data_IF_311456982607
#
_entry.id   IF_311456982607
#
_cell.length_a   1.000
_cell.length_b   1.000
_cell.length_c   1.000
_cell.angle_alpha   90.00
_cell.angle_beta   90.00
_cell.angle_gamma   90.00
#
_symmetry.space_group_name_H-M   'P 1'
#
loop_
_entity.id
_entity.type
_entity.pdbx_description
1 polymer ?
#
# COMPACT_ATOMS: atom_id res chain seq x y z
N UNK A 1 -9.99 -0.44 35.11
CA UNK A 1 -8.86 -0.26 34.37
C UNK A 1 -8.19 0.81 34.13
N UNK A 2 -7.47 1.33 35.00
CA UNK A 2 -6.82 2.92 34.55
C UNK A 2 -5.69 3.22 33.81
N UNK A 3 -6.09 3.59 32.39
CA UNK A 3 -5.05 3.83 31.87
C UNK A 3 -4.37 4.81 32.26
N UNK A 4 -3.13 5.00 32.29
CA UNK A 4 -2.26 6.38 33.28
C UNK A 4 -1.60 7.02 31.52
N UNK A 5 -2.49 8.25 31.22
CA UNK A 5 -1.51 8.84 30.11
C UNK A 5 -0.86 9.81 31.07
N UNK A 6 0.74 9.83 30.55
CA UNK A 6 2.06 10.11 31.38
C UNK A 6 1.29 11.72 31.18
N UNK A 7 1.21 12.66 32.63
CA UNK A 7 1.08 14.08 32.62
C UNK A 7 2.23 14.63 32.17
N UNK A 8 2.21 15.68 31.10
CA UNK A 8 2.60 16.64 30.35
C UNK A 8 3.46 17.74 31.40
N UNK A 9 4.37 17.26 32.17
CA UNK A 9 5.18 18.90 32.61
C UNK A 9 5.78 19.25 31.47
N UNK A 10 5.99 20.52 31.45
CA UNK A 10 7.12 21.30 31.05
C UNK A 10 7.40 21.73 29.34
N UNK A 11 6.99 23.00 28.84
CA UNK A 11 7.64 23.62 28.25
C UNK A 11 9.28 23.29 28.22
N UNK A 12 9.77 22.61 26.84
CA UNK A 12 10.96 22.99 26.97
C UNK A 12 11.70 23.65 25.39
N UNK A 13 11.93 24.53 25.16
CA UNK A 13 12.19 24.99 24.22
C UNK A 13 13.02 23.87 22.82
N UNK A 14 12.64 24.49 21.86
CA UNK A 14 13.39 22.99 20.86
C UNK A 14 14.66 23.16 20.08
N UNK A 15 15.48 22.69 20.82
CA UNK A 15 16.82 22.09 19.88
C UNK A 15 16.71 20.73 19.12
N UNK A 16 16.81 21.27 17.94
CA UNK A 16 16.42 20.37 16.72
C UNK A 16 17.76 19.41 17.33
N UNK A 17 17.37 18.41 17.54
CA UNK A 17 18.43 16.89 17.69
C UNK A 17 18.18 15.90 16.83
N UNK A 18 18.74 16.44 15.95
CA UNK A 18 19.57 15.53 15.14
C UNK A 18 19.33 13.98 15.33
N UNK A 19 18.54 12.78 15.15
CA UNK A 19 18.45 11.64 15.69
C UNK A 19 18.89 10.87 14.66
N UNK A 20 19.39 9.38 14.95
CA UNK A 20 20.31 8.58 14.17
C UNK A 20 19.71 8.07 12.78
N UNK A 21 18.38 8.57 12.74
CA UNK A 21 17.48 8.38 11.66
C UNK A 21 18.21 8.80 10.60
N UNK A 22 18.61 10.36 10.23
CA UNK A 22 19.06 10.95 9.81
C UNK A 22 20.10 10.27 8.17
N UNK A 23 20.86 9.54 9.01
CA UNK A 23 22.14 8.72 8.28
C UNK A 23 21.51 7.53 7.22
N UNK A 24 20.71 6.86 7.72
CA UNK A 24 20.27 5.83 6.83
C UNK A 24 19.33 6.58 5.86
N UNK A 25 18.63 7.53 6.44
CA UNK A 25 18.00 8.51 4.93
C UNK A 25 18.59 9.16 3.81
N UNK A 26 19.69 9.61 3.84
CA UNK A 26 20.55 10.76 3.49
C UNK A 26 21.53 9.12 2.65
N UNK A 27 21.87 8.33 2.92
CA UNK A 27 22.73 6.92 2.63
C UNK A 27 21.68 6.21 1.15
N UNK A 28 20.57 6.28 1.75
CA UNK A 28 19.67 5.69 0.73
C UNK A 28 19.02 6.48 -0.51
N UNK A 29 18.97 8.28 -0.03
CA UNK A 29 18.69 9.01 -1.59
C UNK A 29 20.16 8.84 -1.96
N UNK A 30 20.87 8.83 -1.79
CA UNK A 30 22.69 9.51 -2.31
C UNK A 30 22.51 8.07 -3.23
N UNK A 31 22.26 6.24 -2.67
CA UNK A 31 21.82 5.04 -3.68
C UNK A 31 20.88 5.40 -5.24
N UNK A 32 19.75 5.63 -4.58
CA UNK A 32 18.57 6.48 -5.57
C UNK A 32 19.09 7.03 -6.99
N UNK A 33 19.39 7.91 -6.43
CA UNK A 33 20.59 9.23 -7.20
C UNK A 33 21.35 8.21 -7.96
N UNK A 34 22.62 7.64 -7.69
CA UNK A 34 23.46 6.88 -8.02
C UNK A 34 23.01 6.30 -9.17
N UNK A 35 21.27 5.31 -8.77
CA UNK A 35 21.04 4.22 -9.82
C UNK A 35 20.10 5.03 -10.55
N UNK A 36 19.88 5.79 -10.62
CA UNK A 36 18.99 7.03 -11.81
C UNK A 36 20.30 7.68 -12.74
N UNK A 37 21.41 8.42 -12.13
CA UNK A 37 22.30 8.26 -13.07
C UNK A 37 23.33 7.78 -13.41
N UNK A 38 23.05 6.35 -13.33
CA UNK A 38 23.47 5.18 -14.11
C UNK A 38 22.42 4.44 -15.32
N UNK A 39 20.98 5.21 -14.84
CA UNK A 39 20.12 4.06 -16.27
C UNK A 39 20.17 4.51 -17.37
N UNK A 40 20.87 5.15 -17.82
CA UNK A 40 20.82 6.13 -19.49
C UNK A 40 22.03 5.21 -19.71
N UNK A 41 22.79 4.49 -19.04
CA UNK A 41 24.20 3.77 -19.80
C UNK A 41 23.28 1.75 -19.42
N UNK A 42 22.36 1.74 -19.27
CA UNK A 42 21.97 0.16 -18.90
C UNK A 42 20.95 0.23 -19.78
N UNK A 43 19.88 1.07 -19.68
CA UNK A 43 18.38 0.84 -20.20
C UNK A 43 18.24 0.53 -21.70
N UNK A 44 19.50 0.53 -22.56
CA UNK A 44 19.14 0.09 -24.01
C UNK A 44 19.54 -1.80 -24.11
N UNK A 45 20.36 -1.88 -23.20
CA UNK A 45 21.05 -3.32 -23.25
C UNK A 45 19.66 -4.09 -22.39
N UNK A 46 18.97 -3.57 -21.33
CA UNK A 46 18.30 -4.23 -20.65
C UNK A 46 16.42 -4.56 -22.01
N UNK A 47 16.72 -3.31 -22.79
CA UNK A 47 15.31 -3.07 -23.82
C UNK A 47 15.34 -4.41 -24.92
N UNK A 48 16.98 -4.70 -25.22
CA UNK A 48 17.65 -5.49 -26.38
C UNK A 48 17.17 -6.97 -25.69
N UNK A 49 17.59 -7.17 -24.33
CA UNK A 49 17.23 -8.38 -23.79
C UNK A 49 15.95 -8.61 -23.73
N UNK A 50 14.79 -8.09 -23.50
CA UNK A 50 12.97 -8.35 -23.18
C UNK A 50 13.03 -8.23 -24.65
N UNK A 51 13.26 -8.02 -25.58
CA UNK A 51 12.74 -7.90 -27.26
C UNK A 51 13.24 -9.26 -27.96
N UNK A 52 14.43 -9.60 -27.55
CA UNK A 52 15.23 -10.78 -27.70
C UNK A 52 14.92 -12.12 -27.01
N UNK A 53 14.29 -11.89 -25.94
CA UNK A 53 13.80 -13.02 -25.17
C UNK A 53 15.14 -13.45 -24.35
N UNK A 54 16.04 -13.27 -24.39
CA UNK A 54 17.75 -13.47 -23.76
C UNK A 54 17.91 -12.71 -22.43
N UNK A 55 18.68 -13.54 -21.75
CA UNK A 55 19.10 -13.02 -20.49
C UNK A 55 19.98 -11.44 -21.02
N UNK A 56 19.68 -10.16 -20.06
CA UNK A 56 20.85 -9.04 -20.23
C UNK A 56 22.17 -9.54 -20.25
N UNK A 57 23.40 -8.84 -21.01
CA UNK A 57 24.78 -8.52 -20.81
C UNK A 57 25.04 -9.41 -19.54
N UNK A 58 26.00 -10.47 -18.59
CA UNK A 58 26.20 -10.75 -17.67
C UNK A 58 26.67 -8.85 -16.84
N UNK A 59 27.29 -8.55 -17.87
CA UNK A 59 28.16 -6.96 -17.25
C UNK A 59 27.10 -6.29 -16.94
N UNK A 60 26.19 -6.61 -17.34
CA UNK A 60 24.70 -5.03 -17.15
C UNK A 60 24.11 -5.90 -16.57
N UNK A 61 23.77 -7.05 -16.01
CA UNK A 61 23.19 -7.53 -14.85
C UNK A 61 23.57 -7.50 -13.61
N UNK A 62 25.86 -7.44 -13.46
CA UNK A 62 25.75 -7.69 -12.42
C UNK A 62 25.55 -6.14 -11.82
N UNK A 63 26.23 -4.86 -12.96
CA UNK A 63 25.96 -3.60 -12.58
C UNK A 63 24.78 -3.25 -11.73
N UNK A 64 23.21 -3.63 -12.70
CA UNK A 64 22.22 -3.33 -12.19
C UNK A 64 21.92 -4.01 -10.69
N UNK A 65 22.35 -5.11 -10.58
CA UNK A 65 21.99 -6.12 -9.07
C UNK A 65 22.71 -5.27 -8.31
N UNK A 66 24.13 -4.75 -8.52
CA UNK A 66 24.79 -3.87 -7.54
C UNK A 66 24.26 -2.49 -7.29
N UNK A 67 23.58 -1.78 -7.82
CA UNK A 67 22.99 -0.42 -7.67
C UNK A 67 21.70 -0.82 -7.41
N UNK A 68 20.89 -1.74 -7.29
CA UNK A 68 19.72 -2.36 -6.75
C UNK A 68 19.92 -2.61 -5.45
N UNK A 69 21.14 -3.62 -5.18
CA UNK A 69 21.51 -3.51 -3.59
C UNK A 69 22.15 -2.53 -2.94
N UNK A 70 22.98 -1.66 -3.45
CA UNK A 70 23.14 -0.71 -2.58
C UNK A 70 21.79 0.53 -2.24
N UNK A 71 20.93 0.18 -2.89
CA UNK A 71 19.89 0.91 -2.47
C UNK A 71 18.92 0.33 -0.77
N UNK A 72 19.17 -1.18 -1.22
CA UNK A 72 18.67 -2.29 -0.21
C UNK A 72 19.19 -3.72 -0.14
N UNK A 73 19.54 -4.27 0.31
CA UNK A 73 20.38 -5.56 -0.14
C UNK A 73 19.23 -6.47 -0.21
N UNK A 74 17.73 -6.36 0.26
CA UNK A 74 16.68 -7.23 -0.04
C UNK A 74 16.36 -6.94 -0.97
N UNK A 75 16.55 -6.23 -1.78
CA UNK A 75 15.99 -5.54 -2.76
C UNK A 75 16.52 -6.51 -4.10
N UNK A 76 15.20 -7.16 -4.98
CA UNK A 76 15.56 -8.26 -6.10
C UNK A 76 15.45 -7.29 -7.07
N UNK A 77 15.71 -7.35 -8.71
CA UNK A 77 14.43 -6.77 -9.90
C UNK A 77 14.63 -7.45 -11.12
N UNK A 78 13.42 -7.29 -11.81
CA UNK A 78 13.52 -8.01 -13.38
C UNK A 78 12.86 -6.86 -13.88
N UNK A 79 13.22 -7.40 -15.69
CA UNK A 79 12.36 -6.98 -16.61
C UNK A 79 11.77 -7.35 -17.44
N UNK A 80 11.21 -6.74 -17.92
CA UNK A 80 9.72 -7.39 -19.02
C UNK A 80 9.15 -6.34 -19.64
N UNK A 81 7.98 -6.97 -20.56
CA UNK A 81 7.14 -5.90 -21.38
C UNK A 81 6.75 -5.64 -20.34
N UNK A 82 6.01 -4.07 -20.58
CA UNK A 82 5.16 -3.35 -19.24
C UNK A 82 4.28 -3.94 -19.03
N UNK A 83 3.20 -4.47 -18.19
CA UNK A 83 2.55 -4.88 -18.11
C UNK A 83 1.26 -3.96 -19.14
N UNK A 84 0.22 -3.94 -19.40
CA UNK A 84 -0.56 -2.86 -20.10
C UNK A 84 -1.75 -2.72 -18.84
N UNK A 85 -2.27 -1.39 -19.22
CA UNK A 85 -2.93 -0.58 -18.38
C UNK A 85 -4.34 -1.38 -18.56
N UNK A 86 -4.56 -2.20 -17.03
CA UNK A 86 -6.02 -2.64 -16.55
C UNK A 86 -6.67 -1.87 -16.62
N UNK A 87 -7.17 -1.12 -17.39
CA UNK A 87 -8.09 -0.20 -18.02
C UNK A 87 -9.48 -1.51 -18.45
N UNK A 88 -9.53 -1.98 -17.65
CA UNK A 88 -11.20 -2.74 -17.71
C UNK A 88 -12.31 -2.63 -17.03
N UNK A 89 -12.85 -3.38 -17.56
CA UNK A 89 -14.50 -3.53 -17.31
C UNK A 89 -15.00 -4.11 -15.46
N UNK A 90 -13.70 -3.97 -15.03
CA UNK A 90 -13.43 -4.30 -13.56
C UNK A 90 -13.27 -2.64 -12.53
N UNK A 91 -13.25 -1.87 -13.53
CA UNK A 91 -12.52 -0.58 -12.89
C UNK A 91 -14.34 0.19 -13.18
N UNK A 92 -14.94 -0.08 -13.82
CA UNK A 92 -16.31 0.51 -14.09
C UNK A 92 -17.47 0.43 -13.01
N UNK A 93 -17.87 1.84 -12.54
CA UNK A 93 -18.80 1.63 -11.14
C UNK A 93 -19.75 1.01 -11.39
N UNK A 94 -20.28 -0.23 -11.61
CA UNK A 94 -21.28 -0.51 -11.96
C UNK A 94 -22.70 -0.54 -10.55
N UNK A 95 -22.40 0.23 -9.79
CA UNK A 95 -23.11 0.28 -8.41
C UNK A 95 -24.32 1.02 -8.85
N UNK A 96 -26.02 0.43 -8.39
CA UNK A 96 -26.66 0.92 -8.81
C UNK A 96 -27.81 2.57 -9.11
N UNK A 97 -25.85 3.25 -8.44
CA UNK A 97 -26.48 4.40 -8.29
C UNK A 97 -25.79 5.47 -9.05
N UNK A 98 -24.60 4.60 -9.78
CA UNK A 98 -24.03 5.23 -10.45
C UNK A 98 -24.92 6.33 -11.79
N UNK A 99 -24.39 7.20 -12.23
CA UNK A 99 -24.93 8.39 -13.25
C UNK A 99 -24.43 7.72 -14.29
N UNK A 100 -25.67 7.60 -15.71
CA UNK A 100 -25.72 6.76 -16.64
C UNK A 100 -24.45 7.43 -17.43
N UNK A 101 -24.56 9.10 -17.41
CA UNK A 101 -23.68 9.78 -18.15
C UNK A 101 -22.17 9.53 -17.66
N UNK A 102 -21.91 8.89 -16.55
CA UNK A 102 -20.61 8.95 -15.78
C UNK A 102 -20.14 7.56 -16.44
N UNK A 103 -20.92 6.21 -16.26
CA UNK A 103 -21.05 5.21 -16.60
C UNK A 103 -20.31 5.58 -18.60
N UNK A 104 -21.46 6.11 -19.25
CA UNK A 104 -20.81 6.52 -20.54
C UNK A 104 -19.82 7.21 -20.98
N UNK A 105 -18.86 8.04 -20.38
CA UNK A 105 -17.80 8.45 -20.11
C UNK A 105 -16.86 7.55 -19.61
N UNK A 106 -16.76 6.38 -18.87
CA UNK A 106 -16.05 5.71 -18.75
C UNK A 106 -15.63 4.49 -19.39
N UNK A 107 -17.15 4.62 -20.42
CA UNK A 107 -17.16 2.87 -21.45
C UNK A 107 -16.26 3.52 -22.53
N UNK A 108 -16.37 5.15 -22.72
CA UNK A 108 -15.74 5.86 -23.76
C UNK A 108 -14.23 5.91 -23.48
N UNK A 109 -14.18 6.25 -22.30
CA UNK A 109 -12.64 5.95 -22.27
C UNK A 109 -12.01 4.64 -22.47
N UNK A 110 -12.29 3.79 -22.49
CA UNK A 110 -11.75 2.36 -22.55
C UNK A 110 -12.33 2.17 -24.08
N UNK A 111 -12.76 2.76 -24.46
CA UNK A 111 -13.27 2.71 -26.81
C UNK A 111 -12.41 3.49 -27.36
N UNK A 112 -11.22 4.98 -26.71
CA UNK A 112 -10.76 5.60 -27.22
C UNK A 112 -9.31 4.93 -27.29
N UNK A 113 -9.39 4.74 -28.88
CA UNK A 113 -7.61 4.10 -28.77
C UNK A 113 -6.97 4.91 -29.06
N UNK A 114 -6.71 6.78 -29.18
CA UNK A 114 -6.18 7.69 -29.01
C UNK A 114 -5.69 7.56 -27.33
N UNK A 115 -5.88 6.97 -26.68
CA UNK A 115 -5.27 7.18 -25.02
C UNK A 115 -4.32 5.34 -24.99
N UNK A 116 -4.01 4.61 -26.31
CA UNK A 116 -3.27 3.95 -26.29
C UNK A 116 -2.10 4.71 -26.99
N UNK A 117 -2.27 5.61 -27.09
CA UNK A 117 -0.89 6.20 -27.84
C UNK A 117 0.19 6.07 -26.85
N UNK A 118 1.08 5.64 -27.28
CA UNK A 118 2.20 5.20 -26.68
C UNK A 118 2.76 4.69 -24.75
N UNK A 119 1.55 3.30 -24.95
CA UNK A 119 2.39 3.07 -23.44
C UNK A 119 3.58 2.70 -23.36
N UNK A 120 4.30 2.80 -22.55
CA UNK A 120 5.67 2.29 -22.24
C UNK A 120 5.80 0.47 -22.51
N UNK A 121 6.76 0.52 -23.63
CA UNK A 121 7.05 -0.79 -23.86
C UNK A 121 7.41 -1.82 -23.04
N UNK A 122 8.32 -1.40 -22.50
CA UNK A 122 9.11 -1.96 -20.91
C UNK A 122 9.29 -1.67 -20.18
N UNK A 123 9.15 -2.51 -19.08
CA UNK A 123 9.09 -2.29 -17.94
C UNK A 123 10.10 -2.59 -16.45
N UNK A 124 10.38 -1.79 -15.49
CA UNK A 124 11.66 -2.51 -14.63
C UNK A 124 10.65 -2.57 -13.48
N UNK A 125 10.60 -3.84 -12.69
CA UNK A 125 9.68 -3.63 -11.29
C UNK A 125 10.98 -4.26 -10.55
N UNK A 126 11.44 -3.63 -9.50
CA UNK A 126 11.81 -3.80 -7.95
C UNK A 126 10.95 -4.78 -7.40
N UNK A 127 11.71 -6.05 -6.90
CA UNK A 127 10.89 -6.99 -5.85
C UNK A 127 11.51 -6.77 -4.31
N UNK A 128 10.53 -6.03 -3.80
CA UNK A 128 11.29 -6.24 -2.09
C UNK A 128 11.42 -7.33 -1.38
N UNK A 129 10.45 -8.43 -1.96
CA UNK A 129 10.32 -9.35 -1.11
C UNK A 129 9.38 -9.18 0.22
N UNK A 130 9.17 -9.47 1.22
CA UNK A 130 8.63 -9.71 2.69
C UNK A 130 9.40 -8.25 3.44
N UNK A 131 9.96 -7.97 2.98
CA UNK A 131 10.72 -6.49 3.83
C UNK A 131 10.40 -5.41 3.68
N UNK A 132 9.58 -4.91 5.11
CA UNK A 132 8.92 -3.35 4.83
C UNK A 132 10.00 -2.10 4.50
N UNK A 133 11.60 -2.54 4.81
CA UNK A 133 12.23 -1.80 4.82
C UNK A 133 12.53 -1.27 2.82
N UNK A 134 12.74 -2.76 2.41
CA UNK A 134 12.80 -2.97 0.99
C UNK A 134 11.71 -2.10 0.39
N UNK A 135 10.49 -2.81 0.58
CA UNK A 135 9.24 -1.94 -0.08
C UNK A 135 9.49 -0.60 0.16
N UNK A 136 9.71 0.21 1.32
CA UNK A 136 9.82 1.72 1.56
C UNK A 136 10.81 2.46 0.65
N UNK A 137 12.35 1.41 0.70
CA UNK A 137 12.89 2.31 -0.73
C UNK A 137 12.74 1.93 -1.73
N UNK A 138 12.17 0.50 -2.26
CA UNK A 138 11.94 1.15 -3.90
C UNK A 138 10.99 1.68 -4.02
N UNK A 139 9.68 2.21 -3.49
CA UNK A 139 9.00 3.25 -3.47
C UNK A 139 9.65 4.63 -3.60
N UNK A 140 10.76 5.02 -2.89
CA UNK A 140 11.74 6.35 -3.14
C UNK A 140 12.10 6.18 -4.07
N UNK A 141 12.08 4.98 -4.39
CA UNK A 141 13.48 4.95 -6.28
C UNK A 141 12.11 5.37 -7.14
N UNK A 142 10.88 4.62 -7.17
CA UNK A 142 9.86 4.46 -7.91
C UNK A 142 9.66 5.98 -8.29
N UNK A 143 9.44 7.07 -6.95
CA UNK A 143 9.17 7.84 -7.02
C UNK A 143 10.10 9.32 -7.38
N UNK A 144 11.29 8.79 -7.77
CA UNK A 144 12.53 9.67 -7.86
C UNK A 144 13.11 8.95 -9.72
N UNK A 145 12.12 8.24 -10.20
CA UNK A 145 12.09 7.94 -11.10
C UNK A 145 12.11 8.90 -12.45
N UNK A 146 12.88 9.36 -13.50
CA UNK A 146 12.64 9.89 -14.21
C UNK A 146 11.70 9.60 -15.27
N UNK A 147 10.98 10.54 -15.97
CA UNK A 147 9.63 10.60 -17.22
C UNK A 147 10.61 10.13 -18.26
N UNK A 148 10.00 8.73 -18.67
CA UNK A 148 10.48 7.75 -19.37
C UNK A 148 9.43 7.53 -20.42
N UNK A 149 9.73 7.68 -21.90
CA UNK A 149 8.37 7.26 -22.71
C UNK A 149 8.27 5.93 -23.18
N UNK A 150 9.95 5.26 -23.32
CA UNK A 150 9.96 3.80 -23.34
C UNK A 150 10.07 2.86 -22.12
N UNK A 151 9.90 2.90 -21.02
CA UNK A 151 9.93 2.41 -19.78
C UNK A 151 9.05 2.89 -18.88
N UNK A 152 8.59 1.89 -18.30
CA UNK A 152 7.19 1.74 -17.30
C UNK A 152 8.75 1.70 -15.93
N UNK A 153 8.27 2.18 -14.42
CA UNK A 153 8.70 1.70 -13.39
C UNK A 153 7.59 1.09 -11.94
N UNK A 154 8.57 0.49 -11.99
CA UNK A 154 7.53 -0.58 -10.61
C UNK A 154 8.10 -0.74 -9.23
N UNK A 155 7.73 -0.49 -8.16
CA UNK A 155 8.05 -0.11 -6.91
C UNK A 155 8.18 -1.58 -6.53
N UNK A 156 7.01 -2.74 -6.82
CA UNK A 156 6.55 -4.02 -6.72
C UNK A 156 5.87 -4.42 -7.66
N UNK A 157 6.31 -6.22 -7.73
CA UNK A 157 5.76 -6.96 -8.85
C UNK A 157 4.00 -6.77 -8.59
N UNK A 158 3.51 -6.01 -9.64
CA UNK A 158 2.23 -5.80 -9.51
C UNK A 158 1.03 -7.32 -10.01
N UNK A 159 0.02 -7.61 -10.32
CA UNK A 159 -1.14 -8.99 -10.39
C UNK A 159 -0.74 -8.56 -12.07
N UNK A 160 -0.90 -9.85 -12.08
CA UNK A 160 -0.98 -9.54 -13.74
C UNK A 160 -1.41 -10.98 -14.06
N UNK A 161 -3.09 -10.38 -14.41
CA UNK A 161 -4.18 -11.30 -14.42
C UNK A 161 -4.04 -12.04 -16.15
N UNK A 162 -3.88 -11.41 -17.23
CA UNK A 162 -3.18 -11.53 -18.48
C UNK A 162 -2.24 -13.08 -18.52
N UNK A 163 -1.37 -12.99 -18.00
CA UNK A 163 -0.44 -14.04 -17.71
C UNK A 163 -0.82 -15.74 -17.43
N UNK A 164 -2.04 -15.03 -16.74
CA UNK A 164 -2.49 -16.70 -16.19
C UNK A 164 -3.38 -16.89 -17.40
N UNK A 165 -3.99 -16.81 -18.86
CA UNK A 165 -4.13 -17.23 -19.70
C UNK A 165 -3.13 -17.76 -20.67
N UNK A 166 -1.89 -18.06 -20.09
CA UNK A 166 -0.48 -17.98 -21.22
C UNK A 166 -0.14 -19.07 -20.72
N UNK A 167 0.45 -20.12 -21.83
CA UNK A 167 1.59 -21.13 -21.26
C UNK A 167 2.68 -20.33 -21.39
N UNK A 168 3.35 -20.92 -19.54
CA UNK A 168 4.81 -21.34 -19.75
C UNK A 168 5.98 -22.50 -19.47
N UNK A 169 7.02 -21.91 -19.69
CA UNK A 169 7.82 -23.33 -19.95
C UNK A 169 8.33 -23.53 -18.63
N UNK A 170 8.76 -24.59 -17.50
CA UNK A 170 8.80 -25.00 -16.35
C UNK A 170 9.49 -26.11 -16.64
N UNK A 171 10.92 -26.55 -15.96
CA UNK A 171 11.37 -27.82 -16.14
C UNK A 171 11.04 -28.61 -17.62
N UNK A 172 11.50 -27.94 -18.53
CA UNK A 172 11.68 -28.47 -19.91
C UNK A 172 9.81 -29.16 -19.99
N UNK A 173 8.85 -27.98 -19.81
CA UNK A 173 7.05 -28.41 -19.67
C UNK A 173 6.65 -27.16 -20.12
N UNK A 174 5.83 -27.19 -21.14
CA UNK A 174 5.09 -26.21 -21.41
C UNK A 174 3.92 -26.46 -20.17
N UNK A 175 3.19 -25.61 -19.24
CA UNK A 175 2.28 -24.98 -18.52
C UNK A 175 1.00 -24.19 -19.73
N UNK A 176 0.12 -24.53 -19.68
CA UNK A 176 -0.80 -23.92 -19.44
C UNK A 176 -1.82 -23.34 -17.93
N UNK A 177 -1.72 -22.31 -17.96
CA UNK A 177 -1.94 -21.68 -16.72
C UNK A 177 -3.80 -21.52 -16.93
N UNK A 178 -4.19 -21.25 -18.23
CA UNK A 178 -5.67 -21.25 -17.73
C UNK A 178 -6.33 -22.39 -17.20
N UNK A 179 -5.45 -23.73 -16.81
CA UNK A 179 -5.90 -24.66 -16.24
C UNK A 179 -5.84 -24.97 -15.06
N UNK A 180 -5.21 -24.28 -14.46
CA UNK A 180 -5.04 -23.82 -12.95
C UNK A 180 -6.28 -23.85 -12.38
N UNK A 181 -6.19 -24.69 -11.05
CA UNK A 181 -7.69 -24.42 -9.98
C UNK A 181 -7.18 -24.24 -8.78
N UNK A 182 -7.66 -23.37 -8.38
CA UNK A 182 -6.87 -22.66 -6.75
C UNK A 182 -8.11 -23.36 -5.84
N UNK A 183 -7.50 -23.48 -4.53
CA UNK A 183 -8.53 -23.98 -3.44
C UNK A 183 -8.22 -22.56 -2.37
N UNK A 184 -8.89 -21.84 -1.62
CA UNK A 184 -8.89 -20.87 -0.60
C UNK A 184 -9.12 -21.44 0.68
N UNK A 185 -8.56 -21.30 1.47
CA UNK A 185 -8.92 -21.34 3.19
C UNK A 185 -8.95 -19.79 4.12
N UNK A 186 -9.56 -19.85 4.50
CA UNK A 186 -9.33 -18.14 5.27
C UNK A 186 -8.60 -18.47 6.92
N UNK A 187 -7.68 -18.17 7.04
CA UNK A 187 -7.35 -18.50 8.75
C UNK A 187 -7.22 -17.45 9.51
N UNK A 188 -8.74 -17.29 10.19
CA UNK A 188 -8.73 -16.16 10.83
C UNK A 188 -8.49 -15.67 11.37
N UNK A 189 -7.90 -16.50 12.89
CA UNK A 189 -7.10 -16.27 13.77
C UNK A 189 -5.79 -15.62 13.68
N UNK A 190 -4.77 -16.22 12.41
CA UNK A 190 -3.49 -15.45 11.70
C UNK A 190 -3.98 -14.20 10.74
N UNK A 191 -5.10 -14.01 10.55
CA UNK A 191 -5.50 -13.17 9.35
C UNK A 191 -5.18 -13.37 8.35
N UNK A 192 -4.68 -14.63 8.07
CA UNK A 192 -4.02 -15.16 6.38
C UNK A 192 -4.78 -16.08 5.46
N UNK A 193 -4.73 -16.11 4.33
CA UNK A 193 -5.47 -17.22 3.46
C UNK A 193 -4.22 -17.87 3.15
N UNK A 194 -4.45 -19.16 2.99
CA UNK A 194 -3.80 -20.31 2.93
C UNK A 194 -4.34 -21.16 1.32
N UNK A 195 -3.32 -21.32 0.66
CA UNK A 195 -3.80 -21.35 -1.13
C UNK A 195 -3.35 -22.65 -1.65
N UNK A 196 -4.16 -23.56 -1.75
CA UNK A 196 -3.81 -24.33 -2.39
C UNK A 196 -3.91 -24.32 -4.26
N UNK A 197 -2.71 -24.88 -4.93
CA UNK A 197 -2.97 -24.91 -6.54
C UNK A 197 -2.81 -25.78 -6.78
N UNK A 198 -3.47 -26.15 -8.30
CA UNK A 198 -3.25 -27.44 -8.84
C UNK A 198 -3.30 -26.96 -10.20
N UNK A 199 -2.78 -27.92 -11.20
CA UNK A 199 -2.31 -27.82 -12.64
C UNK A 199 -2.37 -29.46 -12.52
N UNK A 200 -3.49 -29.84 -13.98
CA UNK A 200 -3.15 -31.21 -14.23
C UNK A 200 -2.01 -31.60 -14.36
N UNK A 201 -0.68 -31.08 -14.97
CA UNK A 201 0.44 -31.87 -15.52
C UNK A 201 1.30 -31.74 -14.25
N UNK A 202 0.44 -31.21 -12.97
CA UNK A 202 1.72 -30.83 -11.53
C UNK A 202 2.29 -32.80 -11.60
N UNK A 203 1.61 -34.06 -12.09
CA UNK A 203 2.23 -35.25 -12.59
C UNK A 203 3.61 -35.89 -12.81
N UNK A 204 4.03 -34.56 -13.47
CA UNK A 204 5.44 -34.73 -14.78
C UNK A 204 5.94 -33.79 -14.27
N UNK A 205 5.98 -32.82 -12.97
CA UNK A 205 7.10 -31.68 -12.69
C UNK A 205 7.47 -32.47 -10.91
N UNK A 206 9.16 -31.79 -10.86
CA UNK A 206 9.43 -32.13 -9.69
C UNK A 206 9.05 -31.19 -8.47
N UNK A 207 8.77 -31.68 -7.41
CA UNK A 207 8.23 -31.18 -6.07
C UNK A 207 8.80 -29.57 -5.99
N UNK A 208 9.43 -29.38 -6.39
CA UNK A 208 10.25 -28.38 -6.49
C UNK A 208 9.51 -26.89 -7.62
N UNK A 209 9.53 -27.74 -8.40
CA UNK A 209 9.02 -26.89 -10.04
C UNK A 209 7.32 -27.06 -9.75
N UNK A 210 6.70 -27.79 -9.44
CA UNK A 210 4.93 -27.55 -8.84
C UNK A 210 4.91 -26.45 -7.74
N UNK A 211 5.76 -26.66 -6.93
CA UNK A 211 6.04 -25.20 -5.42
C UNK A 211 6.08 -23.99 -6.47
N UNK A 212 7.16 -23.72 -6.94
CA UNK A 212 7.19 -22.52 -7.65
C UNK A 212 6.54 -22.09 -9.03
N UNK A 213 5.78 -23.02 -9.75
CA UNK A 213 4.07 -22.74 -10.23
C UNK A 213 3.25 -22.23 -9.30
N UNK A 214 3.13 -23.18 -8.06
CA UNK A 214 1.84 -22.45 -6.97
C UNK A 214 2.39 -20.98 -6.50
N UNK A 215 3.41 -20.49 -6.15
CA UNK A 215 4.03 -19.19 -5.94
C UNK A 215 3.59 -18.39 -7.15
N UNK A 216 4.34 -18.94 -8.00
CA UNK A 216 4.42 -17.66 -9.44
C UNK A 216 2.57 -17.71 -10.10
N UNK A 217 1.72 -18.40 -9.94
CA UNK A 217 -0.15 -18.35 -10.30
C UNK A 217 -0.22 -17.61 -8.77
N UNK A 218 -0.04 -17.72 -7.71
CA UNK A 218 -0.55 -16.97 -6.73
C UNK A 218 0.33 -15.44 -6.87
N UNK A 219 1.26 -15.22 -7.19
CA UNK A 219 1.59 -14.00 -7.19
C UNK A 219 0.97 -13.00 -8.52
N UNK A 220 0.95 -14.05 -9.62
CA UNK A 220 0.54 -13.34 -11.04
C UNK A 220 -1.11 -13.10 -10.55
N UNK A 221 -1.84 -13.70 -9.29
CA UNK A 221 -3.30 -13.41 -9.00
C UNK A 221 -3.21 -12.14 -8.38
N UNK A 222 -2.48 -12.12 -7.20
CA UNK A 222 -2.19 -10.90 -6.33
C UNK A 222 -2.03 -9.63 -6.34
N UNK A 223 -0.55 -10.11 -7.00
CA UNK A 223 0.69 -8.91 -6.54
C UNK A 223 1.37 -9.26 -5.64
N UNK A 224 2.64 -9.00 -5.43
CA UNK A 224 3.64 -8.60 -4.51
C UNK A 224 3.11 -8.03 -3.04
N UNK A 225 2.47 -7.56 -3.33
CA UNK A 225 2.34 -6.33 -1.84
C UNK A 225 1.06 -7.40 -1.29
N UNK A 226 -0.25 -8.04 -1.86
CA UNK A 226 -1.48 -8.12 -1.84
C UNK A 226 -0.96 -10.14 -1.05
N UNK A 227 0.11 -10.56 -1.96
CA UNK A 227 0.55 -11.96 -1.35
C UNK A 227 1.32 -11.67 -0.02
N UNK A 228 2.35 -10.73 0.68
CA UNK A 228 2.67 -10.75 1.33
C UNK A 228 1.78 -9.84 2.90
N UNK A 229 0.98 -9.45 2.26
CA UNK A 229 -0.10 -9.07 3.34
C UNK A 229 -0.69 -10.51 3.47
N UNK A 230 -1.76 -10.88 2.72
CA UNK A 230 -2.43 -11.96 3.09
C UNK A 230 -2.35 -13.50 2.83
N UNK A 231 -1.23 -13.79 2.27
CA UNK A 231 -1.32 -15.43 1.87
C UNK A 231 -0.39 -15.49 3.06
N UNK A 232 -0.56 -16.78 3.96
CA UNK A 232 -0.12 -17.41 4.77
C UNK A 232 0.69 -18.57 4.06
N UNK A 233 0.21 -19.32 3.51
CA UNK A 233 0.93 -20.79 2.95
C UNK A 233 0.13 -20.97 1.54
N UNK A 234 1.16 -21.12 0.68
CA UNK A 234 0.45 -21.37 -0.78
C UNK A 234 1.26 -23.17 -0.83
N UNK A 235 0.14 -24.14 -1.31
CA UNK A 235 1.02 -25.43 -1.51
C UNK A 235 0.13 -25.73 -2.56
N UNK A 236 1.55 -26.30 -3.63
CA UNK A 236 1.05 -27.65 -4.94
C UNK A 236 0.09 -29.11 -4.58
N UNK A 237 -1.48 -29.02 -5.14
CA UNK A 237 -1.70 -30.07 -5.29
C UNK A 237 -1.55 -31.04 -6.27
N UNK A 238 -1.66 -31.80 -5.29
CA UNK A 238 -1.32 -33.60 -6.28
C UNK A 238 -2.68 -33.19 -6.57
N UNK A 239 -3.96 -33.43 -6.23
CA UNK A 239 -5.22 -33.65 -6.79
C UNK A 239 -5.80 -32.61 -6.73
N UNK A 240 -7.12 -32.51 -7.99
CA UNK A 240 -8.20 -31.26 -7.94
C UNK A 240 -8.74 -31.13 -6.74
N UNK A 241 -8.88 -29.77 -6.24
CA UNK A 241 -9.83 -29.45 -5.47
C UNK A 241 -10.96 -29.93 -5.50
N UNK A 242 -12.28 -30.52 -4.80
CA UNK A 242 -13.28 -30.53 -4.76
C UNK A 242 -13.90 -29.00 -5.51
N UNK A 243 -14.38 -28.58 -4.55
CA UNK A 243 -14.60 -26.47 -5.07
C UNK A 243 -13.57 -25.72 -5.58
N UNK A 244 -13.02 -26.52 -6.78
CA UNK A 244 -11.69 -25.73 -7.73
C UNK A 244 -12.46 -24.13 -8.05
N UNK A 245 -11.91 -23.12 -7.38
CA UNK A 245 -11.65 -21.49 -8.43
C UNK A 245 -10.89 -21.38 -9.34
N UNK A 246 -11.17 -20.69 -10.25
CA UNK A 246 -9.98 -19.71 -10.83
C UNK A 246 -9.09 -18.92 -10.00
N UNK A 247 -7.66 -18.72 -10.16
CA UNK A 247 -6.88 -17.53 -9.61
C UNK A 247 -7.42 -16.41 -9.94
N UNK A 248 -7.93 -16.10 -10.78
CA UNK A 248 -8.49 -14.86 -10.53
C UNK A 248 -9.68 -14.36 -9.34
N UNK A 249 -9.92 -15.38 -8.66
CA UNK A 249 -10.86 -15.22 -7.51
C UNK A 249 -10.12 -14.43 -6.29
N UNK A 250 -8.62 -15.36 -6.55
CA UNK A 250 -8.19 -14.85 -5.46
C UNK A 250 -8.46 -12.98 -4.81
N UNK A 251 -8.30 -11.80 -5.75
CA UNK A 251 -8.48 -10.63 -4.94
C UNK A 251 -9.67 -10.77 -4.29
N UNK A 252 -10.78 -11.15 -4.85
CA UNK A 252 -12.11 -10.88 -4.37
C UNK A 252 -12.34 -11.88 -2.55
N UNK A 253 -11.17 -12.20 -2.53
CA UNK A 253 -11.10 -13.17 -0.81
C UNK A 253 -10.04 -12.38 -0.38
N UNK A 254 -9.11 -11.80 -0.87
CA UNK A 254 -8.08 -11.15 -0.28
C UNK A 254 -9.01 -9.78 0.60
N UNK A 255 -9.87 -9.25 -0.31
CA UNK A 255 -11.06 -8.21 0.12
C UNK A 255 -11.88 -8.42 0.95
N UNK A 256 -12.82 -9.60 0.72
CA UNK A 256 -13.37 -9.97 2.11
C UNK A 256 -12.95 -10.15 3.06
N UNK A 257 -11.71 -10.47 3.05
CA UNK A 257 -10.43 -10.96 3.94
C UNK A 257 -10.22 -9.42 4.86
N UNK A 258 -9.83 -8.54 4.11
CA UNK A 258 -10.02 -6.69 4.47
C UNK A 258 -10.82 -6.37 5.59
N UNK A 259 -12.25 -6.52 4.86
CA UNK A 259 -13.54 -6.46 5.06
C UNK A 259 -14.25 -6.78 7.00
N UNK A 260 -13.50 -8.42 7.03
CA UNK A 260 -13.89 -8.95 8.07
C UNK A 260 -13.18 -8.58 9.21
N UNK A 261 -11.94 -8.26 8.55
CA UNK A 261 -10.58 -7.68 9.84
C UNK A 261 -10.91 -6.46 9.95
N UNK A 262 -11.15 -5.31 8.93
CA UNK A 262 -10.93 -4.25 9.47
C UNK A 262 -12.58 -3.30 9.42
N UNK A 263 -13.41 -4.19 9.34
CA UNK A 263 -15.13 -3.09 8.90
C UNK A 263 -15.08 -2.57 7.38
N UNK A 264 -15.95 -1.76 7.17
CA UNK A 264 -16.45 -1.39 6.05
C UNK A 264 -15.06 -0.21 5.40
N UNK A 265 -14.95 -0.26 4.33
CA UNK A 265 -13.31 0.80 4.19
C UNK A 265 -12.35 0.87 4.96
N UNK A 266 -12.02 -0.48 5.12
CA UNK A 266 -10.99 -0.22 6.03
C UNK A 266 -11.14 0.33 7.80
N UNK A 267 -11.94 0.77 8.15
CA UNK A 267 -11.91 1.50 8.60
C UNK A 267 -12.75 1.21 10.27
N UNK A 268 -12.67 1.00 11.37
CA UNK A 268 -13.08 0.94 12.58
C UNK A 268 -13.83 1.74 13.69
N UNK A 269 -15.18 1.73 14.03
CA UNK A 269 -15.71 3.03 15.12
C UNK A 269 -15.34 2.28 16.08
N UNK A 270 -14.87 2.88 17.02
CA UNK A 270 -15.00 2.61 18.78
C UNK A 270 -15.66 3.53 19.79
N UNK A 271 -16.43 3.42 20.25
CA UNK A 271 -16.94 4.23 21.44
C UNK A 271 -16.86 3.57 22.87
N UNK A 272 -16.46 4.76 23.83
CA UNK A 272 -15.95 4.46 24.98
C UNK A 272 -16.26 5.56 25.54
N UNK A 273 -15.78 5.66 27.36
CA UNK A 273 -15.41 6.59 28.23
C UNK A 273 -13.94 6.57 28.42
N UNK A 274 -13.63 7.60 29.05
CA UNK A 274 -12.33 8.48 29.41
C UNK A 274 -12.62 9.33 30.41
N UNK A 275 -12.06 9.05 31.39
CA UNK A 275 -11.95 9.41 32.77
C UNK A 275 -11.35 10.74 32.48
N UNK A 276 -12.45 11.37 33.75
CA UNK A 276 -12.59 13.17 33.30
C UNK A 276 -13.09 13.84 32.07
N UNK A 277 -13.00 12.97 31.04
CA UNK A 277 -13.36 13.79 29.74
C UNK A 277 -14.78 12.89 28.98
N UNK A 278 -15.16 12.34 29.79
CA UNK A 278 -16.50 11.93 29.54
C UNK A 278 -16.18 10.82 27.96
N UNK A 279 -17.46 11.01 27.35
CA UNK A 279 -17.27 9.73 26.45
C UNK A 279 -16.50 9.79 25.37
N UNK A 280 -16.05 8.98 24.48
CA UNK A 280 -15.10 9.16 23.63
C UNK A 280 -15.47 8.29 22.00
N UNK A 281 -15.59 8.84 21.18
CA UNK A 281 -15.52 7.94 19.94
C UNK A 281 -14.18 8.22 19.10
N UNK A 282 -13.99 7.49 18.55
CA UNK A 282 -12.61 6.82 18.15
C UNK A 282 -12.88 6.29 16.60
N UNK A 283 -12.21 6.47 15.43
CA UNK A 283 -12.19 5.99 14.43
C UNK A 283 -11.10 5.82 13.81
N UNK A 284 -10.79 4.62 13.65
CA UNK A 284 -8.90 3.71 13.71
C UNK A 284 -9.09 2.98 11.78
N UNK A 285 -8.51 3.49 11.32
CA UNK A 285 -7.48 2.84 10.28
C UNK A 285 -7.11 1.17 10.49
N UNK A 286 -8.18 0.31 10.13
CA UNK A 286 -7.87 -0.84 10.13
C UNK A 286 -8.30 -2.40 9.35
N UNK A 287 -7.67 -2.74 8.71
CA UNK A 287 -6.38 -2.90 9.12
C UNK A 287 -5.33 -2.17 7.83
N UNK A 288 -3.96 -1.94 8.59
CA UNK A 288 -3.14 -0.78 8.24
C UNK A 288 -1.85 -1.25 8.21
N UNK A 289 -1.08 -1.73 6.88
CA UNK A 289 0.55 -1.80 7.66
C UNK A 289 1.53 -0.83 6.52
N UNK A 290 2.65 -0.82 6.73
CA UNK A 290 3.70 -0.01 6.08
C UNK A 290 3.78 -0.13 4.49
N UNK A 291 3.38 -1.31 4.07
CA UNK A 291 3.60 -1.45 3.08
C UNK A 291 2.28 -1.25 2.22
N UNK A 292 1.04 -1.02 2.86
CA UNK A 292 -0.08 0.19 1.98
C UNK A 292 0.65 1.39 1.72
N UNK A 293 1.44 2.24 2.48
CA UNK A 293 1.26 3.65 2.22
C UNK A 293 3.02 3.70 2.36
N UNK A 294 3.91 3.23 1.75
CA UNK A 294 5.66 2.88 2.19
C UNK A 294 6.25 4.32 2.16
N UNK A 295 5.20 5.52 1.98
CA UNK A 295 6.28 6.65 1.40
C UNK A 295 6.10 7.81 2.54
N UNK A 296 4.73 7.17 3.31
CA UNK A 296 3.92 7.56 4.26
C UNK A 296 4.91 7.59 5.95
N UNK A 297 6.17 8.27 6.51
CA UNK A 297 6.86 8.46 7.42
C UNK A 297 6.69 9.23 8.37
N UNK A 298 6.29 10.53 7.71
CA UNK A 298 5.80 12.18 8.68
C UNK A 298 4.67 11.26 10.07
N UNK A 299 4.49 11.44 11.25
CA UNK A 299 3.91 11.59 12.18
C UNK A 299 3.31 12.92 12.46
N UNK A 300 1.97 13.14 12.26
CA UNK A 300 1.54 14.36 12.74
C UNK A 300 0.62 14.27 13.61
N UNK A 301 0.28 14.91 14.24
CA UNK A 301 -0.83 14.96 15.15
C UNK A 301 -1.18 16.06 15.82
N UNK A 302 -2.63 16.50 15.56
CA UNK A 302 -3.00 17.56 15.31
C UNK A 302 -4.44 17.49 16.58
N UNK A 303 -4.72 18.48 17.44
CA UNK A 303 -5.59 18.69 18.40
C UNK A 303 -6.55 19.81 17.80
N UNK A 304 -7.63 19.84 17.33
CA UNK A 304 -8.70 20.34 16.87
C UNK A 304 -10.33 21.15 18.26
N UNK A 305 -9.78 21.88 18.89
CA UNK A 305 -11.35 21.98 19.66
C UNK A 305 -11.85 22.41 18.80
N UNK A 306 -13.51 22.43 19.63
CA UNK A 306 -14.61 23.01 18.85
C UNK A 306 -15.17 23.78 20.08
N UNK A 307 -16.39 24.67 19.64
CA UNK A 307 -17.01 25.36 20.53
C UNK A 307 -18.30 25.17 20.24
N UNK A 308 -19.57 24.50 19.47
CA UNK A 308 -20.44 24.07 19.64
C UNK A 308 -20.89 22.55 20.35
N UNK A 309 -20.58 22.27 21.58
CA UNK A 309 -21.11 20.67 22.12
C UNK A 309 -21.84 20.78 23.21
N UNK A 310 -22.10 19.20 23.11
CA UNK A 310 -23.53 19.02 24.50
C UNK A 310 -22.74 19.09 25.92
N UNK A 311 -24.07 18.18 26.33
CA UNK A 311 -23.67 18.53 27.84
C UNK A 311 -22.00 17.22 28.24
N UNK A 312 -22.45 16.51 27.49
CA UNK A 312 -20.86 15.41 27.38
C UNK A 312 -19.65 15.88 26.73
N UNK A 313 -19.96 16.84 26.52
CA UNK A 313 -18.35 17.37 25.46
C UNK A 313 -18.12 17.16 23.98
N UNK A 314 -19.27 16.49 23.57
CA UNK A 314 -19.17 15.50 22.18
C UNK A 314 -19.70 17.17 21.43
N UNK A 315 -18.95 16.78 20.16
CA UNK A 315 -19.42 18.13 18.79
C UNK A 315 -21.14 18.07 18.53
N UNK A 316 -21.71 19.28 18.38
CA UNK A 316 -23.40 19.56 17.92
C UNK A 316 -23.15 19.59 16.20
N UNK A 317 -24.07 20.28 15.84
CA UNK A 317 -24.26 19.90 14.60
C UNK A 317 -23.49 20.85 13.42
N UNK A 318 -23.17 22.05 14.14
CA UNK A 318 -22.15 23.26 13.85
C UNK A 318 -20.89 22.93 13.62
N UNK A 319 -20.52 22.38 14.57
CA UNK A 319 -19.18 22.15 14.86
C UNK A 319 -18.64 20.96 14.14
N UNK A 320 -19.94 19.86 14.15
CA UNK A 320 -19.55 18.84 13.46
C UNK A 320 -19.52 18.97 11.78
N UNK A 321 -20.11 20.14 11.47
CA UNK A 321 -20.31 20.18 10.08
C UNK A 321 -18.69 20.71 9.42
N UNK A 322 -18.42 21.51 10.56
CA UNK A 322 -17.23 22.61 10.34
C UNK A 322 -15.99 21.48 10.40
N UNK A 323 -16.05 20.90 11.25
CA UNK A 323 -14.90 19.41 11.18
C UNK A 323 -15.02 18.74 10.31
N UNK A 324 -16.05 18.33 9.50
CA UNK A 324 -16.64 17.62 8.42
C UNK A 324 -16.14 18.54 7.13
N UNK A 325 -15.97 19.75 6.88
CA UNK A 325 -15.80 20.96 5.81
C UNK A 325 -13.69 20.98 6.44
N UNK A 326 -13.28 20.48 7.13
CA UNK A 326 -11.82 20.93 7.33
C UNK A 326 -11.61 19.46 7.24
N UNK A 327 -12.00 18.36 7.43
CA UNK A 327 -11.67 16.91 7.15
C UNK A 327 -10.85 17.14 5.43
N UNK A 328 -12.14 17.71 4.67
CA UNK A 328 -12.33 17.49 3.24
C UNK A 328 -11.46 17.96 2.66
N UNK A 329 -10.98 19.89 3.23
CA UNK A 329 -9.84 20.56 2.78
C UNK A 329 -8.35 19.63 2.79
N UNK A 330 -8.34 19.39 4.29
CA UNK A 330 -7.19 18.74 4.43
C UNK A 330 -6.83 17.22 3.47
N UNK A 331 -7.89 16.68 3.26
CA UNK A 331 -7.52 15.18 2.59
C UNK A 331 -7.63 15.93 0.71
N UNK A 332 -7.91 16.58 0.43
CA UNK A 332 -7.32 17.42 -0.86
C UNK A 332 -6.30 18.03 -0.64
N UNK A 333 -5.54 18.78 0.35
CA UNK A 333 -4.42 19.37 0.36
C UNK A 333 -3.63 17.84 0.49
N UNK A 334 -4.06 16.97 0.85
CA UNK A 334 -2.98 15.50 0.99
C UNK A 334 -3.40 14.68 -0.01
N UNK A 335 -3.68 15.01 -0.80
CA UNK A 335 -4.11 13.56 -1.84
C UNK A 335 -3.28 12.62 -1.58
N UNK A 336 -2.13 12.07 -2.09
CA UNK A 336 -1.89 10.70 -2.33
C UNK A 336 -0.85 10.89 -1.12
N UNK A 337 0.25 12.11 -0.81
CA UNK A 337 0.92 12.40 0.00
C UNK A 337 0.50 12.86 1.45
N UNK A 338 -0.52 12.27 1.87
CA UNK A 338 -0.82 11.67 3.34
C UNK A 338 -1.57 11.17 3.31
N UNK A 339 -2.06 10.34 4.92
CA UNK A 339 -3.51 9.69 5.27
C UNK A 339 -3.92 9.88 6.57
N UNK A 340 -5.00 10.04 6.91
CA UNK A 340 -5.44 9.58 8.21
C UNK A 340 -5.60 8.67 8.75
N UNK A 341 -5.00 8.35 9.90
CA UNK A 341 -5.02 7.44 10.71
C UNK A 341 -6.02 6.63 11.68
N UNK A 342 -6.08 7.92 12.78
CA UNK A 342 -6.87 7.82 13.72
C UNK A 342 -7.58 9.21 13.62
N UNK A 343 -8.77 9.21 14.44
CA UNK A 343 -9.35 10.20 14.86
C UNK A 343 -10.19 9.67 15.95
N UNK A 344 -10.10 10.63 17.56
CA UNK A 344 -10.51 10.58 18.50
C UNK A 344 -11.46 11.71 19.17
N UNK A 345 -12.78 11.56 19.60
CA UNK A 345 -13.48 12.69 19.56
C UNK A 345 -13.51 12.83 21.27
N UNK A 346 -13.51 13.81 21.91
CA UNK A 346 -13.67 13.83 23.38
C UNK A 346 -13.38 14.95 23.97
N UNK A 347 -14.17 15.12 24.97
CA UNK A 347 -13.50 16.19 25.96
C UNK A 347 -13.87 17.93 25.45
N UNK A 348 -14.71 18.16 24.21
CA UNK A 348 -14.66 19.40 24.06
C UNK A 348 -13.19 19.88 22.33
N UNK A 349 -12.82 18.81 22.07
CA UNK A 349 -11.57 18.59 21.15
C UNK A 349 -11.75 17.21 20.18
N UNK A 350 -11.16 17.35 18.94
CA UNK A 350 -10.59 16.22 17.74
C UNK A 350 -9.50 15.87 18.13
N UNK A 351 -8.97 14.68 17.93
CA UNK A 351 -8.15 14.78 18.01
C UNK A 351 -7.55 14.07 16.26
N UNK A 352 -6.87 14.35 15.64
CA UNK A 352 -6.18 13.71 14.21
C UNK A 352 -5.01 12.84 14.73
N UNK A 353 -4.22 11.97 13.96
CA UNK A 353 -3.62 11.37 13.76
C UNK A 353 -3.08 11.23 11.94
N UNK A 354 -2.25 11.98 11.44
CA UNK A 354 -2.09 11.43 10.11
C UNK A 354 -0.56 10.97 9.74
N UNK A 355 -0.14 10.40 8.64
CA UNK A 355 0.83 10.30 8.23
C UNK A 355 1.00 10.68 7.03
N UNK A 356 2.12 11.78 6.61
CA UNK A 356 2.73 12.68 5.36
C UNK A 356 3.90 11.94 4.93
N UNK A 357 4.03 12.08 3.52
CA UNK A 357 5.27 12.21 3.00
C UNK A 357 6.09 13.18 3.30
N UNK A 358 7.35 13.14 3.93
CA UNK A 358 7.81 14.18 4.37
C UNK A 358 8.63 14.55 3.18
N UNK A 359 8.94 14.14 1.92
CA UNK A 359 9.71 14.94 1.08
C UNK A 359 8.88 15.21 -0.41
N UNK A 360 7.42 15.45 0.24
CA UNK A 360 6.37 15.29 -0.83
C UNK A 360 6.11 17.09 -0.76
N UNK A 361 7.04 18.09 0.42
CA UNK A 361 7.00 19.56 0.37
C UNK A 361 4.87 19.84 1.05
N UNK A 362 4.01 18.82 1.04
CA UNK A 362 3.02 19.10 1.40
C UNK A 362 2.43 19.70 2.77
N UNK A 363 3.62 19.59 4.03
CA UNK A 363 3.36 20.18 4.85
C UNK A 363 3.01 21.23 5.42
N UNK A 364 3.71 22.29 4.64
CA UNK A 364 3.41 23.86 5.04
C UNK A 364 1.67 24.20 4.89
N UNK A 365 1.20 23.59 3.67
CA UNK A 365 -0.21 24.04 3.29
C UNK A 365 -1.04 23.35 3.97
N UNK A 366 -0.54 22.04 4.54
CA UNK A 366 -1.58 21.40 5.38
C UNK A 366 -1.62 22.09 7.08
N UNK A 367 -0.42 22.83 7.60
CA UNK A 367 -0.32 23.90 8.51
C UNK A 367 -0.79 25.04 8.41
N UNK A 368 -0.75 25.49 7.43
CA UNK A 368 -1.72 26.99 6.59
C UNK A 368 -3.14 26.73 6.47
N UNK A 369 -3.79 25.51 6.55
CA UNK A 369 -5.50 25.02 6.55
C UNK A 369 -5.91 25.04 8.04
N UNK A 370 -4.92 24.41 9.26
CA UNK A 370 -5.07 24.26 10.10
C UNK A 370 -5.15 25.63 11.22
N UNK A 371 -4.02 26.55 10.61
CA UNK A 371 -4.15 27.99 11.05
C UNK A 371 -5.50 28.83 11.35
N UNK A 372 -6.25 28.47 10.02
CA UNK A 372 -7.29 29.35 9.80
C UNK A 372 -8.62 28.91 10.40
N UNK A 373 -8.60 27.23 11.32
CA UNK A 373 -9.36 26.97 12.35
C UNK A 373 -10.57 28.35 13.12
N UNK A 374 -11.19 28.55 12.86
CA UNK A 374 -12.03 29.27 13.61
C UNK A 374 -12.69 29.21 14.95
N UNK A 375 -13.05 28.03 15.34
CA UNK A 375 -13.58 27.21 16.95
C UNK A 375 -12.34 27.66 17.78
N UNK A 376 -11.20 28.08 17.44
CA UNK A 376 -10.33 28.12 18.74
C UNK A 376 -8.84 28.14 18.22
N UNK A 377 -8.04 27.57 19.24
CA UNK A 377 -6.31 27.60 18.68
C UNK A 377 -5.99 26.06 18.38
N UNK A 378 -5.45 25.83 17.20
CA UNK A 378 -5.36 24.14 17.10
C UNK A 378 -3.96 24.22 17.63
N UNK A 379 -3.80 22.65 17.61
CA UNK A 379 -2.28 22.45 18.37
C UNK A 379 -1.67 21.02 17.11
N UNK A 380 -1.01 21.07 17.08
CA UNK A 380 0.00 20.42 15.89
C UNK A 380 1.28 20.65 16.67
N UNK A 381 1.72 18.61 16.10
CA UNK A 381 3.00 18.03 16.28
C UNK A 381 3.18 17.11 15.50
N UNK A 382 4.49 16.97 15.32
CA UNK A 382 5.05 16.70 14.07
C UNK A 382 6.66 15.78 14.62
N UNK A 383 6.78 14.54 14.27
CA UNK A 383 8.20 13.85 14.54
C UNK A 383 8.20 12.69 13.12
N UNK A 384 9.56 12.63 12.92
CA UNK A 384 10.01 11.49 11.95
C UNK A 384 9.42 10.20 12.96
N UNK A 385 8.32 9.12 12.14
CA UNK A 385 8.12 7.86 12.62
C UNK A 385 8.35 6.98 11.58
N UNK A 386 8.95 6.03 11.05
CA UNK A 386 8.96 5.57 9.26
C UNK A 386 8.67 4.37 10.35
N UNK A 387 8.34 3.74 11.11
CA UNK A 387 8.06 2.09 11.44
C UNK A 387 6.39 2.53 12.27
N UNK A 388 5.94 3.90 12.17
CA UNK A 388 4.50 4.17 12.92
C UNK A 388 4.58 3.37 14.61
N UNK A 389 5.71 3.79 15.08
CA UNK A 389 5.37 3.59 16.35
C UNK A 389 4.44 4.33 17.01
N UNK A 390 4.00 5.78 16.57
CA UNK A 390 3.15 6.49 17.31
C UNK A 390 1.71 5.63 16.93
N UNK A 391 1.43 5.87 15.97
CA UNK A 391 0.09 4.97 15.75
C UNK A 391 0.12 3.44 16.45
N UNK A 392 1.16 2.54 15.92
CA UNK A 392 1.33 1.26 17.05
C UNK A 392 0.85 1.30 18.10
N UNK A 393 1.71 2.44 18.89
CA UNK A 393 1.45 2.46 20.43
C UNK A 393 -0.06 3.20 20.61
N UNK A 394 -0.74 4.27 20.05
CA UNK A 394 -1.74 4.62 20.02
C UNK A 394 -3.43 3.45 19.83
N UNK A 395 -2.52 2.47 18.77
CA UNK A 395 -3.77 1.86 18.69
C UNK A 395 -3.80 0.40 19.35
N UNK A 396 -2.82 0.13 20.05
CA UNK A 396 -2.55 -1.42 20.49
C UNK A 396 -3.70 -1.37 21.58
N UNK A 397 -4.26 -0.53 22.49
CA UNK A 397 -5.20 -0.70 23.49
C UNK A 397 -6.66 -0.97 22.71
N UNK A 398 -6.84 -0.28 21.40
CA UNK A 398 -8.12 -0.92 21.07
C UNK A 398 -8.32 -2.09 19.84
N UNK A 399 -6.93 -2.53 19.25
CA UNK A 399 -6.79 -3.30 18.84
C UNK A 399 -6.84 -4.69 19.67
N UNK A 400 -6.39 -4.55 20.62
CA UNK A 400 -6.54 -6.01 21.79
C UNK A 400 -7.96 -5.94 22.03
N UNK A 401 -8.93 -5.37 22.57
CA UNK A 401 -10.40 -5.50 22.69
C UNK A 401 -11.25 -5.58 21.48
N UNK A 402 -10.92 -5.82 20.13
CA UNK A 402 -11.21 -6.28 18.90
C UNK A 402 -11.03 -7.42 19.09
N UNK A 403 -10.06 -7.97 19.92
CA UNK A 403 -9.72 -9.53 19.52
C UNK A 403 -9.32 -9.83 18.17
N UNK A 404 -8.05 -8.61 18.23
CA UNK A 404 -7.49 -8.84 16.71
C UNK A 404 -5.86 -8.65 16.68
#
# INVERSE_FOLDING_TARGET
>A
MVVRFCENRGMALFRRRRSAGSSDSAESTAAVTAFWDAWPTVRSALADSVESGTPAPAEVSERVTALVREIHPDLDWEVGQAPRPQGGLDELDLSPDVDPAKLLEQLAALDDPSGLTEAPAYAMTLRPGPSEEARIQSERWFRSAPEDTEWRFLPVRPADHEQLGNTVSWDDHELDLSHVSVSMRVNQGAGKIEVGVYHPDNMFLSGEARQGVADHVTMLALGEDEVVRWVGKVESLDERPLDPLPPTSMPAVAKQMGDLLGGTDGWVTLHGRLPLQGPVEILLRHPVTRRDLPALSLFVQVLVPYADADADRLPEETSVAALSDLEARLAGILGENGALFMQQTAGGQRMYVYYLDPDSGVLPEFENELMDWPEGKVQLRTQMDPKWQQFNLARRPYVRKLGL
#
